data_IF_920881724337
#
_entry.id   IF_920881724337
#
_cell.length_a   1.000
_cell.length_b   1.000
_cell.length_c   1.000
_cell.angle_alpha   90.00
_cell.angle_beta   90.00
_cell.angle_gamma   90.00
#
_symmetry.space_group_name_H-M   'P 1'
#
loop_
_entity.id
_entity.type
_entity.pdbx_description
1 polymer ?
#
# COMPACT_ATOMS: atom_id res chain seq x y z
N UNK A 1 -40.40 53.89 35.53
CA UNK A 1 -39.78 54.28 37.20
C UNK A 1 -39.50 52.95 37.69
N UNK A 2 -37.89 52.73 37.55
CA UNK A 2 -37.18 52.69 38.87
C UNK A 2 -37.75 52.09 39.97
N UNK A 3 -36.69 51.65 40.67
CA UNK A 3 -35.70 51.94 41.32
C UNK A 3 -34.83 50.43 41.83
N UNK A 4 -33.64 50.04 41.05
CA UNK A 4 -32.26 50.00 42.13
C UNK A 4 -32.62 48.56 43.66
N UNK A 5 -31.85 47.80 43.44
CA UNK A 5 -30.54 47.42 44.85
C UNK A 5 -29.76 46.54 44.87
N UNK A 6 -28.12 46.51 44.39
CA UNK A 6 -26.98 46.09 44.58
C UNK A 6 -27.05 44.61 45.16
N UNK A 7 -26.02 43.86 44.91
CA UNK A 7 -25.02 43.68 44.65
C UNK A 7 -23.89 43.39 46.32
N UNK A 8 -23.01 42.50 46.40
CA UNK A 8 -21.81 42.17 46.50
C UNK A 8 -20.95 40.54 47.13
N UNK A 9 -20.08 40.52 46.28
CA UNK A 9 -19.19 39.80 46.73
C UNK A 9 -18.94 38.11 46.95
N UNK A 10 -18.42 37.22 46.44
CA UNK A 10 -17.81 35.66 47.04
C UNK A 10 -16.92 35.76 47.94
N UNK A 11 -16.51 34.35 48.21
CA UNK A 11 -15.25 34.12 48.17
C UNK A 11 -14.47 32.58 47.61
N UNK A 12 -13.61 32.47 47.01
CA UNK A 12 -12.76 30.82 46.70
C UNK A 12 -12.61 29.72 47.26
N UNK A 13 -11.78 29.01 46.69
CA UNK A 13 -12.51 27.70 47.33
C UNK A 13 -11.40 26.86 48.20
N UNK A 14 -11.59 25.57 48.60
CA UNK A 14 -10.18 25.36 49.63
C UNK A 14 -9.57 24.18 48.75
N UNK A 15 -8.62 23.83 49.09
CA UNK A 15 -7.66 23.01 48.69
C UNK A 15 -7.53 21.96 49.25
N UNK A 16 -7.09 20.76 48.48
CA UNK A 16 -6.78 19.17 49.13
C UNK A 16 -6.59 18.85 49.93
N UNK A 17 -6.72 17.68 50.24
CA UNK A 17 -5.84 16.32 50.85
C UNK A 17 -6.29 15.06 50.07
N UNK A 18 -4.82 14.05 50.11
CA UNK A 18 -4.74 12.96 49.34
C UNK A 18 -4.98 11.96 50.53
N UNK A 19 -5.44 10.96 49.41
CA UNK A 19 -4.63 9.94 49.53
C UNK A 19 -5.16 8.23 49.03
N UNK A 20 -4.79 7.60 48.08
CA UNK A 20 -4.84 5.92 48.34
C UNK A 20 -5.76 5.16 48.02
N UNK A 21 -5.68 4.39 46.89
CA UNK A 21 -6.01 2.64 46.75
C UNK A 21 -6.34 2.52 45.18
N UNK A 22 -5.24 1.88 44.54
CA UNK A 22 -5.51 1.02 44.06
C UNK A 22 -3.78 -0.10 43.43
N UNK A 23 -3.78 -1.41 44.06
CA UNK A 23 -2.99 -2.34 43.72
C UNK A 23 -3.11 -2.65 41.98
N UNK A 24 -1.64 -3.22 41.88
CA UNK A 24 -1.42 -4.78 41.23
C UNK A 24 -1.09 -4.48 39.74
N UNK A 25 -0.14 -4.41 39.30
CA UNK A 25 0.48 -4.97 37.85
C UNK A 25 1.86 -5.33 38.24
N UNK A 26 2.45 -6.06 37.66
CA UNK A 26 3.55 -6.88 38.80
C UNK A 26 5.25 -6.39 38.72
N UNK A 27 6.04 -5.96 39.21
CA UNK A 27 7.27 -5.67 39.49
C UNK A 27 7.95 -5.40 37.66
N UNK A 28 7.88 -3.87 38.04
CA UNK A 28 8.72 -3.34 36.91
C UNK A 28 10.49 -3.72 36.70
N UNK A 29 10.17 -4.12 35.46
CA UNK A 29 12.16 -3.86 35.25
C UNK A 29 12.50 -2.72 35.04
N UNK A 30 12.81 -1.81 36.30
CA UNK A 30 12.99 0.01 36.71
C UNK A 30 14.08 -0.32 35.15
N UNK A 31 13.55 0.30 34.51
CA UNK A 31 14.59 0.91 32.91
C UNK A 31 15.28 1.90 33.83
N UNK A 32 16.55 1.06 33.76
CA UNK A 32 17.70 2.48 34.59
C UNK A 32 17.68 4.09 33.63
N UNK A 33 17.53 4.70 33.56
CA UNK A 33 17.44 6.16 32.85
C UNK A 33 18.90 5.94 31.78
N UNK A 34 18.30 5.80 30.64
CA UNK A 34 18.82 6.01 29.97
C UNK A 34 20.05 7.25 29.24
N UNK A 35 21.24 7.11 29.73
CA UNK A 35 22.04 8.45 29.89
C UNK A 35 23.87 7.58 29.70
N UNK A 36 24.13 8.56 28.60
CA UNK A 36 25.77 8.27 28.26
C UNK A 36 26.46 8.47 29.47
N UNK A 37 27.69 7.12 29.28
CA UNK A 37 28.36 7.12 30.41
C UNK A 37 29.87 7.76 29.90
N UNK A 38 29.93 8.76 31.27
CA UNK A 38 31.30 9.61 31.33
C UNK A 38 32.37 8.95 32.25
N UNK A 39 33.31 7.98 31.63
CA UNK A 39 34.28 7.50 32.43
C UNK A 39 35.32 8.17 32.97
N UNK A 40 35.36 7.43 34.53
CA UNK A 40 36.63 8.69 35.10
C UNK A 40 37.69 7.29 35.30
N UNK A 41 38.92 8.63 35.34
CA UNK A 41 40.30 7.68 35.55
C UNK A 41 40.48 6.63 36.27
N UNK A 42 39.81 6.62 37.48
CA UNK A 42 39.51 5.61 38.80
C UNK A 42 38.47 4.39 38.02
N UNK A 43 38.21 4.20 37.18
CA UNK A 43 37.59 2.99 36.56
C UNK A 43 36.14 3.42 36.76
N UNK A 44 35.50 4.07 37.81
CA UNK A 44 34.51 4.52 38.07
C UNK A 44 33.46 5.23 36.62
N UNK A 45 32.26 5.38 36.69
CA UNK A 45 31.57 6.17 35.46
C UNK A 45 30.43 7.00 36.02
N UNK A 46 30.00 7.96 35.54
CA UNK A 46 28.57 8.94 35.85
C UNK A 46 28.02 8.26 34.35
N UNK A 47 26.30 8.52 35.06
CA UNK A 47 25.47 8.48 33.88
C UNK A 47 25.00 9.68 33.56
N UNK A 48 24.79 10.22 32.53
CA UNK A 48 25.03 11.62 31.88
C UNK A 48 23.89 12.23 31.20
N UNK A 49 23.14 12.87 31.20
CA UNK A 49 22.36 13.18 29.71
C UNK A 49 23.27 14.07 28.87
N UNK A 50 23.81 14.61 29.37
CA UNK A 50 25.13 15.47 28.54
C UNK A 50 26.46 16.02 29.31
N UNK A 51 27.31 16.18 28.16
CA UNK A 51 28.40 17.09 28.91
C UNK A 51 28.68 18.43 28.31
N UNK A 52 29.31 19.34 28.67
CA UNK A 52 30.23 20.41 28.05
C UNK A 52 31.37 20.53 29.06
N UNK A 53 32.64 20.84 27.95
CA UNK A 53 33.99 21.05 28.36
C UNK A 53 33.97 22.45 28.42
N UNK A 54 35.06 23.48 29.62
CA UNK A 54 34.39 24.43 30.16
C UNK A 54 35.70 24.62 30.31
N UNK A 55 37.01 24.08 29.61
CA UNK A 55 38.64 24.62 30.17
C UNK A 55 38.79 23.41 31.08
N UNK A 56 39.49 23.69 32.33
CA UNK A 56 40.12 22.87 33.12
C UNK A 56 38.98 21.98 34.21
N UNK A 57 37.51 22.18 33.83
CA UNK A 57 36.50 21.78 34.30
C UNK A 57 35.30 21.01 33.21
N UNK A 58 34.83 19.92 33.53
CA UNK A 58 33.68 19.68 32.97
C UNK A 58 32.83 19.46 33.41
N UNK A 59 31.44 20.56 32.98
CA UNK A 59 29.96 20.51 33.52
C UNK A 59 29.23 19.67 32.95
N UNK A 60 28.10 18.17 33.76
CA UNK A 60 27.90 17.52 33.05
C UNK A 60 26.31 17.46 33.85
N UNK A 61 25.07 16.96 33.18
CA UNK A 61 23.62 17.01 33.87
C UNK A 61 24.09 15.45 34.28
N UNK A 62 23.47 15.17 35.26
CA UNK A 62 23.56 13.67 36.07
C UNK A 62 21.88 13.08 35.15
N UNK A 63 21.97 11.86 34.49
CA UNK A 63 20.95 11.26 34.39
C UNK A 63 20.15 10.49 35.47
N UNK A 64 20.94 10.38 36.76
CA UNK A 64 20.11 10.12 37.79
C UNK A 64 19.87 10.92 38.85
N UNK A 65 20.47 12.07 38.70
CA UNK A 65 19.82 13.66 39.90
C UNK A 65 19.08 14.18 39.06
N UNK A 66 19.38 14.61 37.90
CA UNK A 66 18.96 15.53 36.92
C UNK A 66 19.42 16.94 37.05
N UNK A 67 20.25 16.95 37.85
CA UNK A 67 21.21 18.11 38.22
C UNK A 67 22.35 18.54 37.73
N UNK A 68 23.04 19.98 37.17
CA UNK A 68 24.02 20.18 36.80
C UNK A 68 25.49 19.87 37.69
N UNK A 69 26.54 19.10 37.42
CA UNK A 69 27.26 18.76 38.03
C UNK A 69 28.83 18.64 37.50
N UNK A 70 29.41 19.71 38.57
CA UNK A 70 31.12 19.97 37.87
C UNK A 70 31.88 19.69 38.40
N UNK A 71 33.12 18.60 37.63
CA UNK A 71 34.29 17.85 38.08
C UNK A 71 35.45 18.15 37.21
N UNK A 72 36.98 18.17 37.72
CA UNK A 72 38.33 18.61 36.97
C UNK A 72 38.15 17.59 35.26
N UNK A 73 38.52 18.56 34.54
CA UNK A 73 38.83 17.85 33.08
C UNK A 73 39.75 16.28 33.14
N UNK A 74 40.73 17.01 34.03
CA UNK A 74 41.42 15.90 34.07
C UNK A 74 41.33 14.47 34.87
N UNK A 75 40.07 14.38 35.83
CA UNK A 75 39.72 13.35 36.08
C UNK A 75 38.51 12.62 35.20
N UNK A 76 38.33 12.71 34.22
CA UNK A 76 37.31 12.06 32.74
C UNK A 76 38.86 11.37 31.92
N UNK A 77 38.49 9.78 31.75
CA UNK A 77 38.86 9.17 30.96
C UNK A 77 38.03 9.20 29.56
N UNK A 78 38.95 10.32 28.46
CA UNK A 78 38.01 10.65 27.39
C UNK A 78 38.20 9.36 26.49
N UNK A 79 39.45 8.40 26.31
CA UNK A 79 39.21 7.37 25.22
C UNK A 79 38.46 6.48 25.90
N UNK A 80 38.21 6.16 27.30
CA UNK A 80 37.24 4.84 27.64
C UNK A 80 35.86 5.42 27.44
N UNK A 81 35.56 7.13 27.14
CA UNK A 81 34.39 7.73 27.40
C UNK A 81 33.67 7.22 25.91
N UNK A 82 34.51 8.21 25.20
CA UNK A 82 34.59 7.37 23.51
C UNK A 82 34.42 6.51 23.15
N UNK A 83 34.79 5.24 24.00
CA UNK A 83 34.36 3.99 23.89
C UNK A 83 33.31 3.55 24.15
N UNK A 84 32.40 4.03 25.26
CA UNK A 84 31.44 3.66 25.69
C UNK A 84 30.19 4.16 24.93
N UNK A 85 30.74 5.22 24.77
CA UNK A 85 29.68 6.58 23.66
C UNK A 85 29.42 5.49 22.18
N UNK A 86 30.44 4.77 21.49
CA UNK A 86 30.22 4.32 20.24
C UNK A 86 29.69 2.84 20.76
N UNK A 87 29.85 2.18 21.84
CA UNK A 87 29.14 0.49 22.18
C UNK A 87 27.31 1.08 22.29
N UNK A 88 27.57 2.41 23.22
CA UNK A 88 26.03 2.84 23.26
C UNK A 88 25.22 2.96 21.92
N UNK A 89 25.70 3.60 21.16
CA UNK A 89 25.24 4.26 19.88
C UNK A 89 25.37 2.68 18.56
N UNK A 90 26.09 1.47 18.93
CA UNK A 90 25.83 0.27 18.45
C UNK A 90 24.70 -0.39 18.89
N UNK A 91 24.41 -0.78 20.09
CA UNK A 91 23.34 -1.39 20.73
C UNK A 91 22.55 -0.44 20.37
N UNK A 92 21.98 0.64 20.61
CA UNK A 92 20.75 1.74 19.82
C UNK A 92 20.59 1.43 18.82
N UNK A 93 21.84 1.27 17.04
CA UNK A 93 21.55 0.64 16.34
C UNK A 93 20.77 -0.62 15.80
N UNK A 94 21.32 -1.69 16.86
CA UNK A 94 21.47 -2.72 17.10
C UNK A 94 19.97 -3.41 17.22
N UNK A 95 19.68 -2.21 18.42
CA UNK A 95 17.86 -2.64 18.53
C UNK A 95 17.22 -2.14 17.99
N UNK A 96 17.26 -0.91 17.32
CA UNK A 96 16.57 -0.29 15.94
C UNK A 96 16.09 -1.03 15.10
N UNK A 97 17.58 -1.59 14.60
CA UNK A 97 16.95 -2.45 13.59
C UNK A 97 16.24 -3.98 13.80
N UNK A 98 16.44 -4.35 15.03
CA UNK A 98 15.89 -5.38 15.76
C UNK A 98 14.28 -4.95 15.95
N UNK A 99 14.22 -4.10 16.72
CA UNK A 99 12.98 -3.33 16.63
C UNK A 99 11.85 -3.14 15.52
N UNK A 100 12.53 -2.68 13.97
CA UNK A 100 11.83 -2.16 12.91
C UNK A 100 11.79 -3.74 12.31
N UNK A 101 12.59 -4.62 12.48
CA UNK A 101 12.81 -6.02 11.75
C UNK A 101 11.32 -6.58 12.15
N UNK A 102 11.57 -6.79 13.46
CA UNK A 102 9.89 -7.63 14.24
C UNK A 102 8.75 -6.59 14.17
N UNK A 103 8.93 -5.31 13.84
CA UNK A 103 7.69 -4.68 13.78
C UNK A 103 6.82 -5.11 12.02
N UNK A 104 8.09 -4.57 11.40
CA UNK A 104 7.94 -5.26 9.87
C UNK A 104 7.45 -6.73 10.00
N UNK A 105 7.82 -7.75 10.34
CA UNK A 105 7.34 -9.31 10.50
C UNK A 105 5.87 -9.28 11.32
N UNK A 106 5.82 -8.31 12.37
CA UNK A 106 4.18 -8.57 12.82
C UNK A 106 3.45 -7.93 11.95
N UNK A 107 3.97 -7.01 11.16
CA UNK A 107 2.75 -6.29 10.01
C UNK A 107 2.68 -7.04 8.90
N UNK A 108 3.57 -7.89 8.50
CA UNK A 108 3.71 -8.96 7.86
C UNK A 108 2.39 -10.23 8.07
N UNK A 109 3.09 -10.93 9.16
CA UNK A 109 2.10 -12.23 10.07
C UNK A 109 0.72 -11.16 10.33
N UNK A 110 0.31 -10.48 10.60
CA UNK A 110 -1.40 -9.70 10.53
C UNK A 110 -1.70 -9.62 9.04
N UNK A 111 -1.11 -9.12 8.19
CA UNK A 111 -1.87 -8.80 6.66
C UNK A 111 -2.20 -10.49 6.30
N UNK A 112 -0.91 -11.09 6.67
CA UNK A 112 -1.42 -12.91 5.84
C UNK A 112 -2.42 -13.64 7.15
N UNK A 113 -3.11 -13.25 8.22
CA UNK A 113 -3.91 -13.89 8.65
C UNK A 113 -5.30 -13.29 8.65
N UNK A 114 -5.68 -11.93 8.07
CA UNK A 114 -6.49 -11.20 7.24
C UNK A 114 -7.17 -11.50 5.83
N UNK A 115 -5.75 -12.23 5.07
CA UNK A 115 -5.47 -12.71 3.77
C UNK A 115 -6.80 -13.99 3.86
N UNK A 116 -6.64 -15.05 5.02
CA UNK A 116 -7.45 -16.10 4.81
C UNK A 116 -8.78 -15.91 5.14
N UNK A 117 -9.24 -15.05 5.95
CA UNK A 117 -10.23 -14.65 6.89
C UNK A 117 -11.00 -13.71 5.94
N UNK A 118 -11.06 -13.10 5.04
CA UNK A 118 -11.59 -11.93 4.51
C UNK A 118 -13.00 -12.60 3.27
N UNK A 119 -13.93 -12.17 4.22
CA UNK A 119 -15.31 -12.77 3.55
C UNK A 119 -15.81 -11.64 2.66
N UNK A 120 -15.84 -12.37 1.40
CA UNK A 120 -16.58 -11.77 0.33
C UNK A 120 -17.61 -11.47 -0.32
N UNK A 121 -18.58 -12.80 -0.04
CA UNK A 121 -20.04 -12.77 0.54
C UNK A 121 -20.49 -13.63 1.26
N UNK A 122 -21.64 -13.56 2.03
CA UNK A 122 -22.39 -14.58 3.01
C UNK A 122 -21.87 -15.77 2.61
N UNK A 123 -20.55 -16.65 3.58
CA UNK A 123 -19.93 -17.69 3.66
C UNK A 123 -19.22 -17.48 2.39
N UNK A 124 -19.07 -16.71 1.72
CA UNK A 124 -17.78 -17.36 0.68
C UNK A 124 -16.44 -16.06 0.64
N UNK A 125 -14.87 -16.85 1.45
CA UNK A 125 -14.26 -16.15 1.66
C UNK A 125 -13.05 -16.50 0.38
N UNK A 126 -12.51 -15.30 0.61
CA UNK A 126 -11.47 -14.96 -0.93
C UNK A 126 -10.27 -16.08 -0.70
N UNK A 127 -10.07 -16.51 -1.85
CA UNK A 127 -8.75 -17.43 -1.43
C UNK A 127 -7.25 -16.98 -0.95
N UNK A 128 -6.59 -17.82 -0.32
CA UNK A 128 -5.39 -17.19 -0.27
C UNK A 128 -4.43 -17.43 -1.49
N UNK A 129 -3.35 -16.44 -1.41
CA UNK A 129 -2.57 -16.25 -2.62
C UNK A 129 -2.72 -14.89 -3.18
N UNK A 130 -1.63 -14.51 -3.70
CA UNK A 130 -1.65 -12.81 -4.29
C UNK A 130 -2.46 -13.44 -6.17
N UNK A 131 -3.30 -12.27 -6.32
CA UNK A 131 -3.65 -12.40 -7.91
C UNK A 131 -5.41 -11.98 -7.69
N UNK A 132 -5.81 -11.74 -9.21
CA UNK A 132 -7.19 -11.50 -9.35
C UNK A 132 -7.97 -12.43 -9.41
N UNK A 133 -9.09 -12.39 -8.35
CA UNK A 133 -9.84 -13.00 -8.31
C UNK A 133 -11.53 -12.08 -9.11
N UNK A 134 -12.17 -13.29 -9.99
CA UNK A 134 -13.08 -12.97 -9.92
C UNK A 134 -14.25 -13.84 -8.93
N UNK A 135 -15.46 -12.95 -8.73
CA UNK A 135 -16.63 -13.53 -7.61
C UNK A 135 -18.25 -12.83 -8.48
N UNK A 136 -18.97 -14.23 -8.68
CA UNK A 136 -19.82 -14.48 -9.43
C UNK A 136 -21.11 -15.00 -8.03
N UNK A 137 -22.00 -14.31 -7.79
CA UNK A 137 -22.85 -14.73 -6.61
C UNK A 137 -21.92 -15.27 -5.42
N UNK A 138 -22.08 -16.93 -5.28
CA UNK A 138 -20.86 -18.18 -4.55
C UNK A 138 -19.64 -18.65 -4.62
N UNK A 139 -19.42 -17.99 -5.76
CA UNK A 139 -18.02 -18.46 -7.08
C UNK A 139 -17.29 -18.03 -7.08
N UNK A 140 -16.08 -18.03 -6.80
CA UNK A 140 -14.32 -17.14 -6.87
C UNK A 140 -13.88 -18.40 -7.67
N UNK A 141 -13.39 -17.53 -8.51
CA UNK A 141 -12.20 -17.90 -9.83
C UNK A 141 -11.04 -17.29 -9.74
N UNK A 142 -10.27 -17.56 -9.46
CA UNK A 142 -8.89 -16.87 -9.89
C UNK A 142 -9.11 -16.95 -11.49
N UNK A 143 -8.33 -15.21 -11.65
CA UNK A 143 -8.01 -15.10 -13.13
C UNK A 143 -6.50 -15.40 -13.43
N UNK A 144 -5.90 -16.36 -14.22
CA UNK A 144 -4.67 -16.01 -15.11
C UNK A 144 -4.43 -14.98 -15.65
N UNK A 145 -2.74 -14.42 -15.40
CA UNK A 145 -2.52 -13.25 -16.23
C UNK A 145 -2.10 -13.86 -17.65
N UNK A 146 -2.31 -13.19 -18.59
CA UNK A 146 -1.74 -13.52 -19.72
C UNK A 146 -1.28 -12.41 -20.46
N UNK A 147 -0.41 -13.15 -21.38
CA UNK A 147 0.71 -11.55 -22.13
C UNK A 147 0.30 -11.20 -23.05
N UNK A 148 0.52 -10.01 -23.32
CA UNK A 148 -0.17 -9.38 -24.28
C UNK A 148 1.31 -8.71 -25.26
N UNK A 149 0.73 -8.79 -26.92
CA UNK A 149 1.80 -8.80 -27.86
C UNK A 149 1.87 -7.18 -28.06
N UNK A 150 2.57 -6.28 -28.31
CA UNK A 150 3.05 -5.03 -28.89
C UNK A 150 2.85 -5.40 -30.35
N UNK A 151 2.34 -5.02 -31.38
CA UNK A 151 2.65 -4.92 -32.75
C UNK A 151 2.73 -3.64 -33.33
N UNK A 152 3.57 -3.57 -33.71
CA UNK A 152 4.19 -2.10 -34.50
C UNK A 152 3.82 -2.46 -35.99
N UNK A 153 2.96 -1.59 -36.77
CA UNK A 153 3.04 -1.36 -38.14
C UNK A 153 4.22 -1.43 -38.85
N UNK A 154 4.82 -2.56 -39.63
CA UNK A 154 6.25 -3.12 -40.14
C UNK A 154 6.45 -2.37 -41.49
N UNK A 155 5.21 -1.56 -42.22
CA UNK A 155 5.55 -0.93 -43.49
C UNK A 155 5.94 0.54 -42.87
N UNK A 156 5.64 1.57 -41.73
CA UNK A 156 6.05 2.41 -41.35
C UNK A 156 7.29 2.79 -40.36
N UNK A 157 7.43 1.56 -39.82
CA UNK A 157 9.09 0.77 -38.99
C UNK A 157 10.16 0.60 -39.82
N UNK A 158 10.06 0.49 -41.40
CA UNK A 158 11.01 0.53 -42.56
C UNK A 158 11.11 2.06 -43.12
N UNK A 159 9.94 2.93 -42.75
CA UNK A 159 10.19 4.19 -43.04
C UNK A 159 11.12 5.04 -42.10
N UNK A 160 11.32 4.63 -40.93
CA UNK A 160 11.89 4.85 -40.01
C UNK A 160 13.53 4.34 -40.17
N UNK A 161 13.82 3.45 -39.98
CA UNK A 161 14.87 3.45 -40.56
C UNK A 161 16.04 4.11 -41.52
N UNK A 162 15.00 4.59 -42.58
CA UNK A 162 15.98 5.04 -43.71
C UNK A 162 15.82 6.74 -43.62
N UNK A 163 15.03 7.36 -43.01
CA UNK A 163 15.20 8.51 -41.99
C UNK A 163 16.39 9.00 -40.71
N UNK A 164 16.92 9.73 -40.84
CA UNK A 164 17.82 10.63 -39.69
C UNK A 164 17.13 11.28 -38.97
N UNK A 165 15.53 11.50 -39.19
CA UNK A 165 14.66 12.30 -37.97
C UNK A 165 13.49 11.84 -38.38
N UNK A 166 12.83 11.02 -37.03
CA UNK A 166 11.65 10.23 -37.13
C UNK A 166 10.51 10.98 -37.36
N UNK A 167 9.65 11.42 -38.52
CA UNK A 167 9.03 12.69 -38.95
C UNK A 167 7.62 11.91 -39.03
N UNK A 168 7.72 10.42 -39.07
CA UNK A 168 6.51 9.55 -39.32
C UNK A 168 5.58 9.43 -38.95
N UNK A 169 5.01 9.19 -38.12
CA UNK A 169 3.98 8.89 -37.37
C UNK A 169 3.93 7.16 -37.20
N UNK A 170 3.90 6.37 -35.96
CA UNK A 170 3.85 5.14 -35.45
C UNK A 170 2.46 4.80 -34.92
N UNK A 171 2.17 3.90 -35.39
CA UNK A 171 0.87 2.72 -34.62
C UNK A 171 1.35 1.64 -34.15
N UNK A 172 1.41 1.00 -32.67
CA UNK A 172 1.30 0.00 -32.09
C UNK A 172 -0.43 -0.33 -31.36
N UNK A 173 -0.30 -1.47 -31.26
CA UNK A 173 -1.54 -2.26 -30.62
C UNK A 173 -0.89 -3.00 -30.10
N UNK A 174 -1.78 -2.96 -28.52
CA UNK A 174 -1.59 -4.01 -27.68
C UNK A 174 -2.78 -5.45 -27.82
N UNK A 175 -2.57 -5.99 -27.56
CA UNK A 175 -3.10 -7.50 -28.09
C UNK A 175 -2.69 -8.63 -27.20
N UNK A 176 -4.21 -9.57 -26.74
CA UNK A 176 -3.96 -10.66 -26.43
C UNK A 176 -4.00 -11.98 -27.27
N UNK A 177 -3.29 -13.22 -27.53
CA UNK A 177 -3.77 -13.89 -28.25
C UNK A 177 -5.17 -14.74 -28.10
N UNK A 178 -5.56 -15.22 -29.06
CA UNK A 178 -6.85 -15.66 -28.82
C UNK A 178 -7.98 -14.97 -29.31
N UNK A 179 -9.04 -15.44 -30.08
CA UNK A 179 -10.38 -14.97 -30.11
C UNK A 179 -11.51 -14.83 -28.93
N UNK A 180 -10.74 -15.77 -27.69
CA UNK A 180 -11.67 -15.91 -26.24
C UNK A 180 -11.20 -16.26 -25.36
N UNK A 181 -11.40 -15.23 -24.28
CA UNK A 181 -10.92 -15.86 -22.99
C UNK A 181 -10.70 -17.07 -22.60
N UNK A 182 -10.26 -17.56 -21.43
CA UNK A 182 -10.60 -20.01 -21.30
C UNK A 182 -11.48 -19.18 -20.07
N UNK A 183 -12.02 -18.11 -19.07
CA UNK A 183 -12.19 -18.00 -18.28
C UNK A 183 -13.69 -17.40 -18.50
N UNK A 184 -14.86 -17.83 -18.66
CA UNK A 184 -16.37 -17.48 -18.98
C UNK A 184 -17.26 -16.73 -17.94
N UNK A 185 -17.83 -15.60 -18.16
CA UNK A 185 -18.92 -15.80 -16.66
C UNK A 185 -20.53 -15.24 -17.51
N UNK A 186 -21.30 -15.60 -16.89
CA UNK A 186 -22.71 -15.03 -17.31
C UNK A 186 -23.42 -13.75 -16.67
N UNK A 187 -23.96 -13.17 -17.41
CA UNK A 187 -23.71 -11.34 -16.92
C UNK A 187 -24.63 -11.29 -16.32
N UNK A 188 -24.69 -11.48 -14.75
CA UNK A 188 -24.75 -10.83 -13.62
C UNK A 188 -23.85 -10.91 -12.54
N UNK A 189 -24.11 -9.18 -12.48
CA UNK A 189 -23.00 -9.30 -10.93
C UNK A 189 -21.88 -9.87 -10.70
N UNK A 190 -21.12 -9.26 -11.36
CA UNK A 190 -19.54 -9.91 -11.25
C UNK A 190 -18.51 -8.78 -10.36
N UNK A 191 -17.92 -9.31 -9.56
CA UNK A 191 -16.85 -8.32 -8.65
C UNK A 191 -15.76 -9.00 -8.99
N UNK A 192 -14.42 -7.87 -8.74
CA UNK A 192 -13.27 -8.55 -8.81
C UNK A 192 -12.24 -8.37 -7.21
N UNK A 193 -11.41 -8.54 -6.78
CA UNK A 193 -10.51 -8.71 -5.32
C UNK A 193 -9.39 -8.84 -6.36
N UNK A 194 -8.22 -7.47 -6.43
CA UNK A 194 -7.01 -7.80 -6.56
C UNK A 194 -6.30 -7.94 -4.84
N UNK A 195 -5.55 -9.23 -4.62
CA UNK A 195 -4.77 -9.54 -3.26
C UNK A 195 -3.34 -9.01 -4.09
N UNK A 196 -2.87 -7.88 -3.64
CA UNK A 196 -1.24 -7.54 -3.64
C UNK A 196 -0.47 -8.52 -3.09
N UNK A 197 0.87 -9.07 -3.05
CA UNK A 197 1.73 -9.56 -2.25
C UNK A 197 1.78 -8.92 -0.81
N UNK A 198 2.68 -9.29 0.33
CA UNK A 198 2.91 -8.21 1.41
C UNK A 198 3.64 -7.55 1.13
N UNK A 199 3.86 -6.25 1.98
CA UNK A 199 5.14 -5.29 1.38
C UNK A 199 6.34 -6.47 1.77
N UNK A 200 6.97 -6.60 1.11
CA UNK A 200 8.28 -7.07 1.31
C UNK A 200 9.06 -6.13 0.88
N UNK A 201 10.61 -5.55 1.83
CA UNK A 201 11.34 -4.62 1.30
C UNK A 201 12.41 -5.25 0.11
N UNK A 202 12.71 -6.63 0.17
CA UNK A 202 13.31 -7.29 -0.71
C UNK A 202 13.19 -7.74 -2.34
N UNK A 203 11.73 -7.64 -1.94
CA UNK A 203 10.61 -8.12 -3.51
C UNK A 203 9.78 -7.22 -3.71
N UNK A 204 10.17 -6.29 -5.01
CA UNK A 204 9.36 -5.65 -5.75
C UNK A 204 8.02 -5.97 -6.27
N UNK A 205 6.85 -6.01 -5.92
CA UNK A 205 5.57 -6.51 -6.53
C UNK A 205 6.19 -5.74 -8.01
N UNK A 206 5.54 -6.76 -8.88
CA UNK A 206 5.08 -6.23 -10.31
C UNK A 206 4.22 -5.11 -10.49
N UNK A 207 3.33 -4.92 -9.46
CA UNK A 207 2.48 -4.02 -10.11
C UNK A 207 2.56 -3.37 -8.73
N UNK A 208 2.48 -1.60 -9.80
CA UNK A 208 3.06 -0.49 -9.22
C UNK A 208 2.07 0.16 -8.78
N UNK A 209 2.33 1.03 -7.56
CA UNK A 209 1.32 1.39 -6.66
C UNK A 209 1.06 2.76 -7.42
N UNK A 210 -0.11 3.32 -7.35
CA UNK A 210 -0.84 4.61 -8.09
C UNK A 210 -0.09 5.62 -8.29
N UNK A 211 0.08 6.48 -8.85
CA UNK A 211 0.94 7.63 -9.36
C UNK A 211 -0.13 8.66 -9.00
N UNK A 212 -1.36 8.83 -8.31
CA UNK A 212 -2.42 9.74 -7.87
C UNK A 212 -2.28 10.53 -6.70
N UNK A 213 -2.15 11.79 -6.66
CA UNK A 213 -2.14 12.40 -5.47
C UNK A 213 -2.79 11.96 -4.23
N UNK A 214 -2.23 11.16 -3.03
CA UNK A 214 -3.52 11.11 -2.06
C UNK A 214 -3.71 10.00 -2.03
N UNK A 215 -4.16 9.13 -3.19
CA UNK A 215 -4.27 8.00 -3.00
C UNK A 215 -3.57 6.65 -3.17
N UNK A 216 -3.52 5.28 -2.72
CA UNK A 216 -2.33 4.38 -2.32
C UNK A 216 -3.28 3.49 -3.31
N UNK A 217 -2.51 2.23 -3.80
CA UNK A 217 -3.14 0.85 -4.46
C UNK A 217 -2.77 1.05 -5.77
N UNK A 218 -3.27 -0.17 -6.42
CA UNK A 218 -3.11 -0.43 -7.86
C UNK A 218 -3.62 0.32 -8.93
N UNK A 219 -3.63 0.89 -9.99
CA UNK A 219 -4.30 1.74 -10.87
C UNK A 219 -4.86 0.44 -11.85
N UNK A 220 -6.18 0.16 -11.83
CA UNK A 220 -6.71 -0.86 -12.54
C UNK A 220 -7.66 -0.34 -13.19
N UNK A 221 -7.61 -0.91 -14.74
CA UNK A 221 -8.62 -0.48 -15.65
C UNK A 221 -9.64 -1.68 -15.96
N UNK A 222 -11.02 -1.61 -16.50
CA UNK A 222 -11.57 -2.40 -17.17
C UNK A 222 -11.18 -2.13 -18.44
N UNK A 223 -10.99 -2.89 -19.26
CA UNK A 223 -11.13 -2.59 -21.21
C UNK A 223 -11.86 -3.72 -21.54
N UNK A 224 -12.66 -3.27 -22.80
CA UNK A 224 -13.40 -3.91 -23.36
C UNK A 224 -12.51 -4.35 -24.33
N UNK A 225 -12.34 -5.46 -24.89
CA UNK A 225 -11.29 -6.14 -26.39
C UNK A 225 -12.33 -6.11 -27.35
N UNK A 226 -11.38 -5.95 -28.41
CA UNK A 226 -11.84 -5.51 -29.58
C UNK A 226 -10.87 -6.90 -30.44
N UNK A 227 -11.70 -8.04 -30.99
CA UNK A 227 -11.56 -9.38 -31.82
C UNK A 227 -11.26 -8.54 -33.16
N UNK A 228 -10.29 -8.97 -33.61
CA UNK A 228 -9.45 -8.95 -34.67
C UNK A 228 -8.96 -10.46 -35.25
N UNK A 229 -9.80 -11.09 -35.93
CA UNK A 229 -9.33 -12.33 -36.25
C UNK A 229 -9.07 -13.31 -35.24
N UNK A 230 -7.96 -14.12 -34.82
CA UNK A 230 -7.91 -14.76 -33.60
C UNK A 230 -7.26 -13.58 -32.51
N UNK A 231 -7.49 -12.84 -32.62
CA UNK A 231 -6.86 -11.86 -31.51
C UNK A 231 -7.40 -10.90 -31.21
N UNK A 232 -7.82 -10.37 -29.39
CA UNK A 232 -8.24 -9.22 -28.43
C UNK A 232 -7.17 -8.32 -28.45
N UNK A 233 -7.77 -7.16 -29.04
CA UNK A 233 -6.75 -5.69 -29.13
C UNK A 233 -7.54 -4.83 -27.84
N UNK A 234 -6.91 -4.73 -26.98
CA UNK A 234 -7.10 -3.92 -25.89
C UNK A 234 -6.56 -2.16 -26.24
N UNK A 235 -5.55 -2.06 -26.67
CA UNK A 235 -4.82 -0.40 -26.87
C UNK A 235 -4.78 -0.56 -28.43
N UNK A 236 -4.92 1.25 -28.42
CA UNK A 236 -4.04 1.43 -29.91
C UNK A 236 -3.16 2.96 -29.52
N UNK A 237 -2.01 2.63 -29.54
CA UNK A 237 -0.88 3.69 -29.21
C UNK A 237 -0.84 4.44 -30.76
N UNK A 238 -0.84 6.07 -31.10
CA UNK A 238 -0.20 6.64 -32.21
C UNK A 238 0.52 7.41 -31.49
N UNK A 239 1.55 7.34 -31.90
CA UNK A 239 3.20 8.32 -31.38
C UNK A 239 3.82 9.00 -33.00
N UNK A 240 4.41 10.12 -32.44
CA UNK A 240 4.99 11.16 -33.95
C UNK A 240 6.33 11.86 -32.90
N UNK A 241 7.29 11.50 -33.85
CA UNK A 241 8.18 11.99 -33.20
C UNK A 241 8.90 11.48 -32.15
N UNK A 242 8.28 9.79 -31.87
CA UNK A 242 9.29 8.82 -30.31
C UNK A 242 8.12 9.50 -29.24
N UNK A 243 6.86 10.44 -29.02
CA UNK A 243 6.30 10.89 -28.56
C UNK A 243 5.01 10.44 -28.46
N UNK A 244 4.11 9.88 -27.46
CA UNK A 244 3.10 9.04 -27.41
C UNK A 244 1.79 10.40 -27.61
N UNK A 245 1.12 10.54 -28.52
CA UNK A 245 0.33 11.68 -29.53
C UNK A 245 -1.43 11.36 -28.56
N UNK A 246 -1.75 9.99 -28.85
CA UNK A 246 -3.18 9.50 -28.22
C UNK A 246 -2.88 8.15 -28.27
N UNK A 247 -4.06 7.61 -27.18
CA UNK A 247 -4.32 6.16 -26.71
C UNK A 247 -5.29 5.84 -26.72
N UNK A 248 -5.99 5.07 -27.41
CA UNK A 248 -7.36 4.36 -28.13
C UNK A 248 -7.54 3.20 -27.00
N UNK A 249 -8.74 3.19 -26.18
CA UNK A 249 -9.38 1.81 -24.85
C UNK A 249 -10.52 2.20 -24.76
N UNK A 250 -11.09 1.30 -24.78
CA UNK A 250 -12.40 0.84 -24.55
C UNK A 250 -12.53 1.00 -23.46
N UNK A 251 -12.34 1.46 -22.20
CA UNK A 251 -12.38 1.46 -20.85
C UNK A 251 -14.07 1.53 -20.28
N UNK A 252 -14.04 0.81 -19.53
CA UNK A 252 -15.76 0.18 -18.66
C UNK A 252 -15.30 1.01 -17.24
N UNK A 253 -15.87 2.31 -16.43
CA UNK A 253 -15.92 2.75 -15.57
C UNK A 253 -16.16 1.52 -14.41
N UNK A 254 -14.73 1.43 -13.33
CA UNK A 254 -15.38 0.34 -12.10
C UNK A 254 -14.78 1.35 -11.08
N UNK A 255 -15.59 1.47 -9.51
CA UNK A 255 -15.27 1.56 -8.54
C UNK A 255 -14.09 0.86 -8.00
N UNK A 256 -13.52 1.11 -7.08
CA UNK A 256 -11.99 0.70 -6.46
C UNK A 256 -12.20 1.55 -5.14
N UNK A 257 -11.92 0.04 -4.27
CA UNK A 257 -12.57 0.08 -2.26
C UNK A 257 -11.14 -0.69 -1.93
N UNK A 258 -10.54 0.19 -1.41
CA UNK A 258 -9.61 -0.90 -0.15
C UNK A 258 -10.32 -1.51 1.28
N UNK A 259 -10.44 -2.68 1.00
CA UNK A 259 -11.34 -3.56 1.54
C UNK A 259 -10.29 -4.09 2.63
N UNK A 260 -9.22 -4.31 2.93
CA UNK A 260 -8.14 -4.63 3.51
C UNK A 260 -6.41 -4.23 3.66
N UNK A 261 -5.76 -4.13 4.22
CA UNK A 261 -4.46 -3.88 3.76
C UNK A 261 -4.19 -4.59 2.60
N UNK A 262 -2.94 -4.48 1.39
CA UNK A 262 -3.40 -5.38 0.07
C UNK A 262 -4.39 -5.98 -0.67
N UNK A 263 -5.37 -5.45 -0.15
CA UNK A 263 -6.61 -6.01 -0.77
C UNK A 263 -8.28 -4.79 -1.06
N UNK A 264 -7.66 -5.05 -2.83
CA UNK A 264 -8.83 -4.04 -3.54
C UNK A 264 -10.14 -4.57 -4.14
N UNK A 265 -11.13 -4.25 -3.69
CA UNK A 265 -12.27 -4.56 -4.84
C UNK A 265 -12.51 -3.71 -5.63
N UNK A 266 -13.07 -4.07 -6.61
CA UNK A 266 -12.95 -3.16 -7.84
C UNK A 266 -15.03 -4.16 -8.49
N UNK A 267 -16.14 -2.76 -8.45
CA UNK A 267 -16.88 -2.51 -8.43
C UNK A 267 -17.66 -1.82 -9.93
N UNK A 268 -18.43 -3.12 -10.61
CA UNK A 268 -18.62 -2.57 -11.70
C UNK A 268 -20.34 -1.38 -11.81
N UNK A 269 -20.01 0.29 -12.10
CA UNK A 269 -21.46 0.76 -12.12
C UNK A 269 -22.49 0.54 -13.13
N UNK A 270 -21.95 -0.28 -13.97
CA UNK A 270 -23.08 -0.95 -14.85
C UNK A 270 -22.78 -2.06 -15.48
N UNK A 271 -23.78 -3.39 -15.79
CA UNK A 271 -23.59 -4.53 -15.72
C UNK A 271 -23.17 -4.59 -17.84
N UNK A 272 -22.04 -5.40 -17.67
CA UNK A 272 -21.39 -5.82 -18.76
C UNK A 272 -21.94 -6.56 -20.13
N UNK A 273 -22.24 -5.87 -21.23
CA UNK A 273 -22.43 -6.44 -22.13
C UNK A 273 -21.41 -7.71 -22.46
N UNK A 274 -22.15 -8.90 -23.67
CA UNK A 274 -21.58 -9.85 -23.48
C UNK A 274 -20.68 -9.20 -24.55
N UNK A 275 -19.20 -9.80 -24.32
CA UNK A 275 -18.33 -9.66 -25.05
C UNK A 275 -16.45 -10.27 -24.21
N UNK A 276 -15.10 -9.80 -24.66
CA UNK A 276 -14.37 -9.81 -24.63
C UNK A 276 -13.68 -8.64 -23.80
N UNK A 277 -13.54 -9.00 -22.39
CA UNK A 277 -12.34 -8.12 -21.83
C UNK A 277 -11.42 -8.54 -20.54
N UNK A 278 -10.85 -7.20 -20.31
CA UNK A 278 -9.46 -7.44 -19.77
C UNK A 278 -9.17 -6.50 -18.48
N UNK A 279 -9.15 -6.85 -17.50
CA UNK A 279 -8.64 -5.80 -16.10
C UNK A 279 -6.83 -5.83 -16.19
N UNK A 280 -6.58 -4.72 -16.46
CA UNK A 280 -5.49 -4.11 -17.19
C UNK A 280 -4.75 -2.87 -15.94
N UNK A 281 -3.53 -3.24 -15.25
CA UNK A 281 -2.75 -2.31 -14.82
C UNK A 281 -1.94 -1.12 -15.28
N UNK A 282 -2.69 0.02 -15.08
CA UNK A 282 -2.37 1.35 -15.10
C UNK A 282 -0.98 1.83 -14.70
N UNK A 283 0.38 1.72 -15.17
CA UNK A 283 2.00 2.36 -14.94
C UNK A 283 2.18 3.53 -15.43
N UNK A 284 2.71 4.26 -14.70
CA UNK A 284 3.36 6.23 -15.08
C UNK A 284 3.89 5.62 -16.58
N UNK A 285 4.17 4.85 -17.24
CA UNK A 285 4.54 4.36 -18.69
C UNK A 285 3.86 4.10 -19.43
N UNK A 286 2.64 3.00 -19.32
CA UNK A 286 1.11 2.98 -19.79
C UNK A 286 0.88 1.71 -19.56
N UNK A 287 -0.26 0.83 -20.33
CA UNK A 287 -0.84 -0.41 -19.62
C UNK A 287 0.53 -1.24 -19.40
N UNK A 288 -0.07 -2.17 -18.19
CA UNK A 288 0.97 -3.29 -17.88
C UNK A 288 0.87 -4.54 -19.38
N UNK A 289 1.61 -5.01 -19.34
CA UNK A 289 1.08 -5.91 -20.60
C UNK A 289 0.63 -7.30 -20.10
N UNK A 290 0.67 -7.74 -19.20
CA UNK A 290 0.26 -9.02 -18.23
C UNK A 290 -1.18 -8.56 -17.86
N UNK A 291 -2.21 -8.94 -18.28
CA UNK A 291 -3.38 -8.75 -17.22
C UNK A 291 -4.14 -9.93 -17.58
N UNK A 292 -5.36 -9.31 -16.73
CA UNK A 292 -6.46 -10.31 -16.48
C UNK A 292 -7.71 -10.43 -17.21
N UNK A 293 -7.67 -11.58 -18.49
CA UNK A 293 -8.99 -11.68 -19.11
C UNK A 293 -10.08 -12.48 -18.66
N UNK A 294 -11.28 -11.89 -19.32
CA UNK A 294 -12.08 -12.94 -19.04
C UNK A 294 -13.66 -12.80 -20.49
N UNK A 295 -14.12 -13.15 -20.53
CA UNK A 295 -14.94 -13.56 -21.63
C UNK A 295 -16.69 -13.36 -20.82
N UNK A 296 -17.97 -12.04 -21.45
CA UNK A 296 -18.93 -12.72 -20.94
C UNK A 296 -19.51 -12.95 -21.76
N UNK A 297 -20.64 -14.08 -21.19
CA UNK A 297 -21.49 -14.77 -22.38
C UNK A 297 -22.92 -14.25 -22.40
N UNK A 298 -23.37 -14.43 -23.49
CA UNK A 298 -24.70 -13.64 -23.01
C UNK A 298 -25.80 -14.55 -22.26
N UNK A 299 -26.67 -14.22 -21.54
CA UNK A 299 -27.31 -14.86 -20.96
C UNK A 299 -28.23 -16.14 -21.64
N UNK A 300 -28.40 -17.23 -21.77
CA UNK A 300 -28.67 -17.99 -22.84
C UNK A 300 -30.38 -17.52 -22.23
N UNK A 301 -31.04 -17.11 -23.43
CA UNK A 301 -32.86 -17.08 -23.65
C UNK A 301 -33.41 -18.23 -23.22
N UNK A 302 -33.55 -19.09 -21.69
CA UNK A 302 -33.75 -20.29 -21.65
C UNK A 302 -35.15 -19.68 -20.95
N UNK A 303 -36.21 -19.67 -21.40
CA UNK A 303 -37.56 -19.25 -21.10
C UNK A 303 -37.98 -18.38 -22.26
N UNK A 304 -38.12 -18.99 -23.30
CA UNK A 304 -39.25 -18.37 -24.59
C UNK A 304 -40.42 -18.32 -23.77
N UNK A 305 -41.17 -18.00 -23.98
CA UNK A 305 -42.87 -17.78 -23.36
C UNK A 305 -43.43 -19.13 -23.71
N UNK A 306 -43.55 -19.90 -22.87
CA UNK A 306 -44.77 -20.74 -22.87
C UNK A 306 -46.12 -20.43 -22.59
N UNK A 307 -46.43 -19.28 -23.64
CA UNK A 307 -47.44 -18.19 -23.37
C UNK A 307 -48.01 -17.94 -24.65
N UNK A 308 -47.69 -18.63 -25.73
CA UNK A 308 -49.07 -18.58 -26.77
C UNK A 308 -48.94 -19.52 -27.18
N UNK A 309 -50.17 -20.26 -27.48
CA UNK A 309 -51.23 -21.62 -27.82
C UNK A 309 -51.70 -22.59 -27.07
N UNK A 310 -52.76 -22.03 -26.63
CA UNK A 310 -54.02 -22.92 -26.79
C UNK A 310 -55.27 -21.90 -26.61
N UNK A 311 -55.91 -21.95 -28.04
CA UNK A 311 -56.99 -21.65 -28.38
C UNK A 311 -57.96 -23.09 -28.82
N UNK A 312 -58.63 -23.06 -27.71
CA UNK A 312 -59.95 -24.26 -27.97
C UNK A 312 -60.56 -23.39 -27.25
#
# INVERSE_FOLDING_TARGET
MSVYGQSAAGPAPPASSKQSGDKGAPAGVTGLPRGKKLVLKDGNFQLVRGYSRNGERVRYLSAERGDWEEIPAAMVDWDATARAEMEEKNEEEALAKRVHAQEQAQRIEMVMDVDASLQVAPGVFLPPGEGMFLIQGKSVTPLEQVGSEVKTDKKQFLKQVLSPIPIVPSKQNVRIPGAKAKTRVTATQVEFYLREAPPDPDRTTPIVKSGRPGESGPEVELVRAIIKGDKRQLESIRSLFGQQMDTKRDTISIERWEVAPTVFRFTLSQPLPPGEYALAEILPDGMNLYVWDFGVDAASAGAKAAASGKKN
#
